data_IF_745595579440
#
_entry.id   IF_745595579440
#
_cell.length_a   1.000
_cell.length_b   1.000
_cell.length_c   1.000
_cell.angle_alpha   90.00
_cell.angle_beta   90.00
_cell.angle_gamma   90.00
#
_symmetry.space_group_name_H-M   'P 1'
#
loop_
_entity.id
_entity.type
_entity.pdbx_description
1 polymer ?
#
# COMPACT_ATOMS: atom_id res chain seq x y z
N UNK A 1 14.18 16.37 -15.95
CA UNK A 1 13.81 16.44 -14.73
C UNK A 1 12.70 15.62 -14.18
N UNK A 2 12.91 14.57 -13.14
CA UNK A 2 12.21 13.50 -12.36
C UNK A 2 11.04 15.04 -11.78
N UNK A 3 9.72 15.09 -11.67
CA UNK A 3 8.95 15.55 -11.38
C UNK A 3 8.61 14.72 -9.85
N UNK A 4 8.94 15.37 -8.73
CA UNK A 4 8.80 15.31 -7.28
C UNK A 4 7.75 15.41 -6.36
N UNK A 5 6.90 15.07 -7.74
CA UNK A 5 5.56 15.06 -7.72
C UNK A 5 4.69 13.90 -7.47
N UNK A 6 5.58 12.79 -7.32
CA UNK A 6 4.43 11.60 -7.70
C UNK A 6 4.44 10.05 -6.81
N UNK A 7 5.00 10.27 -5.71
CA UNK A 7 4.72 9.12 -4.64
C UNK A 7 3.93 9.71 -3.67
N UNK A 8 2.32 9.99 -4.18
CA UNK A 8 1.54 10.85 -3.19
C UNK A 8 1.06 9.06 -2.66
N UNK A 9 1.41 7.96 -3.02
CA UNK A 9 1.33 6.68 -2.44
C UNK A 9 2.55 5.72 -2.80
N UNK A 10 2.71 4.82 -1.86
CA UNK A 10 3.78 3.79 -1.51
C UNK A 10 3.18 2.67 -1.03
N UNK A 11 3.16 1.34 -1.91
CA UNK A 11 2.90 -0.02 -1.04
C UNK A 11 4.53 -0.88 -0.69
N UNK A 12 3.98 -1.44 0.63
CA UNK A 12 5.14 -2.46 1.46
C UNK A 12 4.80 -3.30 2.14
N UNK A 13 5.90 -4.08 1.97
CA UNK A 13 5.73 -5.37 3.39
C UNK A 13 6.14 -5.07 4.69
N UNK A 14 5.59 -5.84 5.64
CA UNK A 14 5.80 -5.68 6.77
C UNK A 14 6.11 -7.19 7.35
N UNK A 15 6.66 -7.85 8.05
CA UNK A 15 6.76 -9.37 8.54
C UNK A 15 7.82 -9.78 9.14
N UNK A 16 7.42 -10.69 10.45
CA UNK A 16 8.27 -11.29 10.79
C UNK A 16 8.56 -12.45 10.71
N UNK A 17 8.31 -12.75 9.35
CA UNK A 17 8.34 -14.51 8.79
C UNK A 17 7.11 -15.10 8.77
N UNK A 18 6.63 -15.03 10.25
CA UNK A 18 5.31 -15.74 10.40
C UNK A 18 4.13 -14.92 9.71
N UNK A 19 3.45 -13.60 10.27
CA UNK A 19 2.74 -12.62 9.77
C UNK A 19 3.31 -12.04 8.83
N UNK A 20 2.33 -11.55 7.74
CA UNK A 20 2.93 -11.00 6.54
C UNK A 20 2.01 -9.76 6.25
N UNK A 21 1.70 -8.36 6.68
CA UNK A 21 1.15 -6.90 6.41
C UNK A 21 1.59 -6.25 5.52
N UNK A 22 0.17 -6.22 4.46
CA UNK A 22 0.18 -5.17 2.86
C UNK A 22 0.26 -4.15 3.74
N UNK A 23 1.67 -2.71 3.56
CA UNK A 23 1.08 -1.55 3.73
C UNK A 23 1.16 -0.70 2.86
N UNK A 24 0.17 0.49 2.79
CA UNK A 24 -0.26 1.61 2.37
C UNK A 24 0.50 2.48 2.80
N UNK A 25 0.94 3.88 2.43
CA UNK A 25 1.71 4.78 2.91
C UNK A 25 1.40 6.22 1.55
N UNK A 26 0.78 6.81 2.49
CA UNK A 26 0.78 8.09 1.76
C UNK A 26 1.04 8.99 1.78
N UNK A 27 1.91 10.05 1.48
CA UNK A 27 2.24 11.39 1.52
C UNK A 27 0.85 12.30 1.90
N UNK A 28 0.78 13.11 2.79
CA UNK A 28 0.09 14.49 2.76
C UNK A 28 0.21 15.59 1.94
N UNK A 29 -0.08 17.07 1.63
CA UNK A 29 0.22 17.97 1.03
C UNK A 29 1.46 18.59 1.59
N UNK A 30 1.59 18.42 2.99
CA UNK A 30 2.92 18.47 4.02
C UNK A 30 4.06 17.83 3.82
N UNK A 31 4.33 16.75 3.04
CA UNK A 31 5.16 15.68 2.52
C UNK A 31 5.33 14.71 4.27
N UNK A 32 4.12 14.94 5.32
CA UNK A 32 3.92 14.02 6.35
C UNK A 32 3.45 12.16 5.98
N UNK A 33 4.09 11.15 6.47
CA UNK A 33 3.40 9.91 5.58
C UNK A 33 2.39 9.60 7.01
N UNK A 34 1.00 8.87 6.22
CA UNK A 34 0.09 8.07 6.84
C UNK A 34 0.18 6.82 6.26
N UNK A 35 0.10 5.76 7.30
CA UNK A 35 0.16 4.48 7.00
C UNK A 35 -1.43 3.79 7.82
N UNK A 36 -1.38 2.57 6.46
CA UNK A 36 -2.67 1.83 6.64
C UNK A 36 -1.93 0.10 6.38
N UNK A 37 -2.35 -0.18 7.37
CA UNK A 37 -1.93 -1.79 7.24
C UNK A 37 -3.16 -2.61 6.84
N UNK A 38 -2.87 -3.92 6.45
CA UNK A 38 -3.92 -5.20 5.88
C UNK A 38 -3.73 -5.81 7.05
N UNK A 39 -5.03 -6.63 7.24
CA UNK A 39 -4.86 -7.91 7.91
C UNK A 39 -3.52 -8.59 7.59
N UNK A 40 -3.39 -9.44 8.43
CA UNK A 40 -2.32 -10.09 8.33
C UNK A 40 -2.55 -11.72 7.77
N UNK A 41 -1.43 -11.92 6.52
CA UNK A 41 -1.64 -13.15 6.79
C UNK A 41 -0.25 -14.06 7.24
N UNK A 42 -0.88 -15.50 7.56
CA UNK A 42 0.36 -16.19 8.27
C UNK A 42 0.64 -17.23 7.91
N UNK A 43 2.36 -17.72 8.18
CA UNK A 43 2.77 -18.58 7.62
C UNK A 43 3.03 -19.36 9.20
N UNK A 44 2.62 -21.01 8.95
CA UNK A 44 3.06 -22.03 9.64
C UNK A 44 3.85 -22.85 9.28
N UNK A 45 4.98 -22.67 9.81
CA UNK A 45 5.88 -23.52 9.23
C UNK A 45 6.28 -25.38 9.68
N UNK A 46 4.87 -25.27 10.93
CA UNK A 46 4.95 -26.90 11.26
C UNK A 46 4.66 -27.53 10.19
N UNK A 47 3.45 -27.11 9.55
CA UNK A 47 3.03 -28.56 8.46
C UNK A 47 3.07 -27.98 6.85
N UNK A 48 4.28 -28.83 6.13
CA UNK A 48 4.66 -28.42 4.70
C UNK A 48 3.34 -27.88 3.70
N UNK A 49 2.32 -28.39 3.69
CA UNK A 49 0.60 -28.70 3.25
C UNK A 49 0.50 -27.17 3.65
N UNK A 50 0.33 -26.92 4.64
CA UNK A 50 -0.37 -25.75 5.21
C UNK A 50 0.87 -24.66 4.60
N UNK A 51 1.77 -24.60 5.05
CA UNK A 51 3.27 -23.91 4.22
C UNK A 51 3.02 -23.22 3.42
N UNK A 52 2.93 -24.27 1.97
CA UNK A 52 2.54 -23.91 0.77
C UNK A 52 1.84 -23.16 0.28
N UNK A 53 0.16 -23.57 0.82
CA UNK A 53 -1.35 -22.99 0.69
C UNK A 53 -0.54 -21.57 1.06
N UNK A 54 0.04 -21.19 2.43
CA UNK A 54 0.00 -20.09 3.06
C UNK A 54 0.92 -19.04 2.04
N UNK A 55 2.17 -19.85 1.83
CA UNK A 55 2.98 -19.12 0.88
C UNK A 55 2.23 -18.79 -0.38
N UNK A 56 1.31 -19.66 -1.45
CA UNK A 56 1.13 -19.13 -2.57
C UNK A 56 0.09 -18.27 -2.20
N UNK A 57 -0.90 -18.19 -0.95
CA UNK A 57 -1.84 -16.69 -0.62
C UNK A 57 -0.76 -15.36 -0.61
N UNK A 58 0.19 -15.73 -0.14
CA UNK A 58 1.10 -14.64 0.38
C UNK A 58 1.83 -13.92 -1.23
N UNK A 59 2.26 -14.93 -2.09
CA UNK A 59 3.04 -15.19 -3.39
C UNK A 59 1.50 -14.08 -4.50
N UNK A 60 0.52 -14.70 -4.20
CA UNK A 60 -0.81 -13.66 -4.81
C UNK A 60 -1.00 -12.44 -4.30
N UNK A 61 -1.04 -11.78 -3.48
CA UNK A 61 -1.19 -11.42 -2.56
C UNK A 61 -0.24 -9.79 -2.91
N UNK A 62 1.37 -10.49 -3.36
CA UNK A 62 2.62 -9.84 -3.56
C UNK A 62 2.70 -9.52 -4.94
N UNK A 63 1.81 -10.26 -5.74
CA UNK A 63 1.56 -10.29 -7.20
C UNK A 63 0.29 -8.88 -7.77
N UNK A 64 -0.19 -9.46 -7.27
CA UNK A 64 -1.68 -8.04 -6.98
C UNK A 64 -1.26 -6.67 -6.39
N UNK A 65 0.20 -6.56 -5.12
CA UNK A 65 0.26 -5.36 -4.94
C UNK A 65 1.09 -4.91 -6.22
N UNK A 66 2.26 -5.59 -6.88
CA UNK A 66 2.49 -4.94 -7.31
C UNK A 66 2.15 -4.73 -8.75
N UNK A 67 0.75 -5.42 -8.90
CA UNK A 67 0.05 -4.47 -9.83
C UNK A 67 -0.78 -3.21 -9.57
N UNK A 68 -1.28 -3.21 -8.42
CA UNK A 68 -2.06 -1.78 -7.88
C UNK A 68 -0.66 -0.50 -7.70
N UNK A 69 0.72 -1.11 -7.57
CA UNK A 69 1.83 -0.18 -7.87
C UNK A 69 2.05 0.67 -9.20
N UNK A 70 1.57 -0.23 -9.76
CA UNK A 70 1.89 0.40 -11.45
C UNK A 70 0.57 1.18 -12.03
N UNK A 71 -0.79 1.15 -11.34
CA UNK A 71 -1.80 1.73 -11.60
C UNK A 71 -1.43 3.09 -11.51
N UNK A 72 -1.49 4.11 -12.23
CA UNK A 72 -1.88 5.77 -12.34
C UNK A 72 -2.87 5.92 -11.33
N UNK A 73 -1.86 6.87 -10.33
CA UNK A 73 -3.39 7.46 -9.46
C UNK A 73 -4.69 7.96 -9.47
N UNK A 74 -5.38 7.17 -9.30
CA UNK A 74 -6.98 8.16 -9.91
C UNK A 74 -6.94 9.36 -9.63
N UNK A 75 -7.19 10.62 -9.35
CA UNK A 75 -7.26 11.89 -9.23
C UNK A 75 -8.65 12.17 -8.29
N UNK A 76 -8.79 10.88 -7.21
CA UNK A 76 -9.58 11.42 -6.28
C UNK A 76 -9.71 12.46 -5.37
N UNK A 77 -10.87 13.82 -5.99
CA UNK A 77 -11.32 14.92 -5.61
C UNK A 77 -10.04 15.97 -5.01
N UNK A 78 -9.70 16.71 -6.10
CA UNK A 78 -9.29 17.78 -5.87
C UNK A 78 -10.59 18.71 -6.30
N UNK A 79 -11.56 18.97 -4.86
CA UNK A 79 -12.39 19.90 -4.79
C UNK A 79 -12.84 20.73 -3.18
N UNK A 80 -11.62 20.58 -2.49
CA UNK A 80 -12.17 21.79 -1.81
C UNK A 80 -11.19 23.02 -1.21
N UNK A 81 -10.84 23.66 -2.37
CA UNK A 81 -10.41 25.14 -2.75
C UNK A 81 -11.34 26.01 -2.51
N UNK A 82 -11.74 26.50 -1.40
CA UNK A 82 -12.93 27.34 -0.59
C UNK A 82 -12.06 28.59 -1.55
N UNK A 83 -13.13 29.19 -2.51
CA UNK A 83 -12.89 30.42 -3.00
C UNK A 83 -13.59 31.34 -1.83
N UNK A 84 -12.61 32.13 -1.52
CA UNK A 84 -12.78 33.41 -0.54
C UNK A 84 -12.15 34.64 -1.31
N UNK A 85 -13.60 34.99 -2.13
CA UNK A 85 -13.36 35.80 -2.95
C UNK A 85 -13.59 37.18 -1.59
N UNK A 86 -12.58 38.01 -1.36
CA UNK A 86 -13.03 39.19 -0.65
C UNK A 86 -13.12 40.49 -1.26
N UNK A 87 -14.28 41.51 -0.65
CA UNK A 87 -14.84 42.43 -1.26
C UNK A 87 -14.20 43.32 -1.79
#
# INVERSE_FOLDING_TARGET
MYNEDSLDKVWGIVTDLEKWYFMECLLDGEGKPSFKLSKHLMISYEDENIKKIQAEKIIGHIIWLLEEAQKPFEDGEQSKAKKITHP
#
